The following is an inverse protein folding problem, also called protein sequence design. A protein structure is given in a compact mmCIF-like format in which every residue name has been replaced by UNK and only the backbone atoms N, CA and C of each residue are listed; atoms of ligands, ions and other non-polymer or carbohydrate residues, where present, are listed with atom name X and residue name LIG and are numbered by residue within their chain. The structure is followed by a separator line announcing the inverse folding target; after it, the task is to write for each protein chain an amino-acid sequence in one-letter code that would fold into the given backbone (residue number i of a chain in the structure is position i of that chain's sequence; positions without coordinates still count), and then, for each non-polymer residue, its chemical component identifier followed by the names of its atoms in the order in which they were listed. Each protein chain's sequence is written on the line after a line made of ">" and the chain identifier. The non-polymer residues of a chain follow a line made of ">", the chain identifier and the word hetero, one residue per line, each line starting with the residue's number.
data_IF_857813562763
#
_entry.id   IF_857813562763
#
_cell.length_a   1.000
_cell.length_b   1.000
_cell.length_c   1.000
_cell.angle_alpha   90.00
_cell.angle_beta   90.00
_cell.angle_gamma   90.00
#
_symmetry.space_group_name_H-M   'P 1'
#
loop_
_entity.id
_entity.type
_entity.pdbx_description
1 polymer ?
#
# COMPACT_ATOMS: atom_id res chain seq x y z
N UNK A 1 -20.49 7.50 -1.39
CA UNK A 1 -19.68 8.72 -1.66
C UNK A 1 -19.23 8.64 -3.23
N UNK A 2 -19.04 9.94 -3.80
CA UNK A 2 -19.43 10.56 -5.26
C UNK A 2 -17.70 10.87 -5.53
N UNK A 3 -17.29 10.57 -6.94
CA UNK A 3 -16.13 10.84 -7.73
C UNK A 3 -16.47 11.16 -9.01
N UNK A 4 -15.21 12.01 -9.17
CA UNK A 4 -15.06 12.52 -10.59
C UNK A 4 -15.08 11.19 -11.43
N UNK A 5 -16.10 11.24 -12.88
CA UNK A 5 -15.08 9.93 -14.19
C UNK A 5 -13.89 9.92 -13.94
N UNK A 6 -13.21 8.74 -14.26
CA UNK A 6 -11.76 8.71 -14.81
C UNK A 6 -11.56 9.07 -15.71
N UNK A 7 -10.81 10.18 -16.02
CA UNK A 7 -10.34 10.50 -17.28
C UNK A 7 -9.67 9.42 -18.05
N UNK A 8 -9.32 9.84 -18.98
CA UNK A 8 -8.53 9.10 -20.08
C UNK A 8 -7.20 8.39 -19.92
N UNK A 9 -7.26 6.98 -18.84
CA UNK A 9 -5.93 6.16 -18.38
C UNK A 9 -4.76 6.08 -19.38
N UNK A 10 -3.74 6.17 -18.63
CA UNK A 10 -2.61 6.05 -18.85
C UNK A 10 -2.03 4.34 -19.31
N UNK A 11 -1.60 3.93 -20.20
CA UNK A 11 -1.66 1.85 -20.57
C UNK A 11 -0.30 1.80 -20.96
N UNK A 12 0.55 1.03 -20.20
CA UNK A 12 1.47 0.27 -20.37
C UNK A 12 1.16 -1.41 -20.29
N UNK A 13 0.86 -2.09 -21.52
CA UNK A 13 0.86 -3.28 -21.65
C UNK A 13 -0.04 -3.38 -20.86
N UNK A 14 -0.73 -4.48 -19.76
CA UNK A 14 -1.68 -5.26 -19.47
C UNK A 14 -2.11 -3.62 -18.14
N UNK A 15 -1.07 -2.87 -18.21
CA UNK A 15 -0.91 -2.01 -16.55
C UNK A 15 -1.84 -0.94 -16.76
N UNK A 16 -2.96 -0.74 -16.55
CA UNK A 16 -3.83 1.05 -16.30
C UNK A 16 -3.29 1.75 -15.33
N UNK A 17 -3.51 2.84 -15.80
CA UNK A 17 -3.13 4.14 -14.69
C UNK A 17 -4.09 5.37 -14.67
N UNK A 18 -4.65 5.35 -13.95
CA UNK A 18 -5.80 6.37 -14.47
C UNK A 18 -5.03 7.77 -13.82
N UNK A 19 -6.03 8.72 -14.20
CA UNK A 19 -5.07 9.98 -13.96
C UNK A 19 -6.23 10.68 -12.36
N UNK A 20 -5.71 11.19 -12.10
CA UNK A 20 -6.41 11.78 -10.45
C UNK A 20 -8.04 11.67 -10.93
N UNK A 21 -8.28 10.90 -9.79
CA UNK A 21 -9.75 11.08 -9.51
C UNK A 21 -9.88 11.56 -8.58
N UNK A 22 -10.97 12.84 -8.27
CA UNK A 22 -11.35 13.36 -7.20
C UNK A 22 -12.87 13.19 -6.50
N UNK A 23 -12.70 13.14 -4.86
CA UNK A 23 -13.66 12.83 -4.48
C UNK A 23 -14.67 14.31 -4.36
N UNK A 24 -15.75 13.78 -5.12
CA UNK A 24 -16.33 15.47 -4.94
C UNK A 24 -17.78 15.57 -3.68
N UNK A 25 -18.53 13.94 -3.22
CA UNK A 25 -18.80 14.24 -2.34
C UNK A 25 -18.59 13.31 -1.19
N UNK A 26 -18.03 13.02 0.10
CA UNK A 26 -18.51 12.02 1.15
C UNK A 26 -19.73 10.81 1.01
N UNK A 27 -20.68 11.76 1.11
CA UNK A 27 -21.55 10.50 1.41
C UNK A 27 -22.92 10.76 0.32
N UNK A 28 -23.13 9.93 -1.05
CA UNK A 28 -23.62 10.06 -2.02
C UNK A 28 -25.29 9.11 -1.67
N UNK A 29 -25.34 8.95 -0.46
CA UNK A 29 -26.72 8.28 0.01
C UNK A 29 -27.01 6.99 -0.84
N UNK A 30 -28.32 6.72 -0.26
CA UNK A 30 -28.56 5.51 -0.68
C UNK A 30 -29.49 5.31 -2.14
N UNK A 31 -28.90 4.06 -3.09
CA UNK A 31 -29.82 4.42 -4.35
C UNK A 31 -30.17 2.92 -4.97
N UNK A 32 -31.38 2.69 -6.18
CA UNK A 32 -31.52 1.65 -5.90
C UNK A 32 -30.67 0.75 -7.04
N UNK A 33 -29.87 1.16 -7.55
CA UNK A 33 -28.47 0.76 -8.04
C UNK A 33 -27.48 1.16 -7.23
N UNK A 34 -26.44 0.03 -7.27
CA UNK A 34 -25.05 0.30 -6.82
C UNK A 34 -24.31 1.70 -7.30
N UNK A 35 -24.67 2.10 -8.62
CA UNK A 35 -24.15 3.16 -8.79
C UNK A 35 -24.96 4.10 -9.33
N UNK A 36 -24.60 5.51 -9.07
CA UNK A 36 -25.31 6.59 -9.57
C UNK A 36 -24.60 7.81 -10.54
N UNK A 37 -24.75 7.59 -12.03
CA UNK A 37 -23.63 7.83 -12.83
C UNK A 37 -24.42 8.87 -13.68
N UNK A 38 -23.89 10.56 -13.15
CA UNK A 38 -24.38 11.20 -13.80
C UNK A 38 -23.23 11.95 -14.98
N UNK A 39 -23.58 13.08 -15.27
CA UNK A 39 -22.41 13.39 -16.50
C UNK A 39 -20.59 13.20 -16.59
N UNK A 40 -20.54 13.98 -15.16
CA UNK A 40 -19.04 13.81 -14.81
C UNK A 40 -18.67 13.01 -13.64
N UNK A 41 -19.43 12.96 -13.02
CA UNK A 41 -19.53 11.64 -11.78
C UNK A 41 -20.23 10.39 -11.82
N UNK A 42 -19.45 9.70 -10.76
CA UNK A 42 -20.02 8.50 -10.49
C UNK A 42 -19.87 8.55 -9.07
N UNK A 43 -21.62 8.59 -8.19
CA UNK A 43 -21.89 7.75 -6.81
C UNK A 43 -21.85 6.76 -6.77
N UNK A 44 -21.27 6.14 -5.83
CA UNK A 44 -21.39 5.08 -5.12
C UNK A 44 -22.37 5.02 -3.34
N UNK A 45 -23.48 3.95 -4.22
CA UNK A 45 -24.09 3.92 -2.95
C UNK A 45 -24.06 3.17 -1.57
N UNK A 46 -24.78 3.82 -0.66
CA UNK A 46 -23.99 3.19 0.89
C UNK A 46 -24.11 1.75 0.92
N UNK A 47 -25.49 1.15 0.33
CA UNK A 47 -25.27 -0.69 0.48
C UNK A 47 -24.36 -0.99 -0.68
N UNK A 48 -23.66 -0.35 -1.61
CA UNK A 48 -22.59 -0.76 -2.36
C UNK A 48 -21.20 -0.80 -1.94
N UNK A 49 -20.75 0.44 -1.00
CA UNK A 49 -19.68 0.70 -0.39
C UNK A 49 -19.57 -0.68 1.11
N UNK A 50 -20.85 -0.89 1.81
CA UNK A 50 -20.94 -1.21 2.55
C UNK A 50 -20.84 -2.93 2.64
N UNK A 51 -21.37 -3.42 1.15
CA UNK A 51 -20.62 -5.28 0.56
C UNK A 51 -19.54 -5.12 0.57
N UNK A 52 -18.89 -4.17 -0.06
CA UNK A 52 -17.44 -4.15 -0.31
C UNK A 52 -16.51 -3.80 1.15
N UNK A 53 -16.85 -3.36 1.75
CA UNK A 53 -16.52 -2.65 3.27
C UNK A 53 -16.63 -4.48 3.95
N UNK A 54 -17.97 -5.27 3.95
CA UNK A 54 -17.76 -6.68 4.78
C UNK A 54 -17.03 -7.77 3.81
N UNK A 55 -16.20 -7.09 2.66
CA UNK A 55 -15.02 -8.40 2.16
C UNK A 55 -13.80 -7.86 2.39
N UNK A 56 -13.60 -6.68 3.07
CA UNK A 56 -12.52 -5.83 3.14
C UNK A 56 -11.74 -6.02 4.23
N UNK A 57 -10.43 -6.45 4.65
CA UNK A 57 -10.00 -6.25 5.94
C UNK A 57 -8.64 -5.35 5.62
N UNK A 58 -8.47 -4.30 7.01
CA UNK A 58 -8.10 -3.11 6.90
C UNK A 58 -6.60 -3.51 8.00
N UNK A 59 -5.54 -3.31 7.16
CA UNK A 59 -4.35 -3.55 8.34
C UNK A 59 -3.86 -2.36 8.57
N UNK A 60 -3.12 -2.13 9.62
CA UNK A 60 -2.83 -1.48 10.54
C UNK A 60 -1.91 -1.60 11.33
N UNK A 61 -0.74 -1.14 10.46
CA UNK A 61 0.93 -1.21 11.22
C UNK A 61 1.01 0.09 12.29
N UNK A 62 2.13 -0.73 12.99
CA UNK A 62 2.02 0.13 14.32
C UNK A 62 3.23 -0.20 14.99
N UNK A 63 4.12 0.99 15.56
CA UNK A 63 5.29 0.51 15.85
C UNK A 63 5.64 2.48 16.91
N UNK A 64 4.89 1.60 18.15
CA UNK A 64 4.82 2.66 19.70
C UNK A 64 4.25 3.97 19.49
N UNK A 65 3.18 4.15 18.63
CA UNK A 65 2.43 5.31 18.83
C UNK A 65 1.28 4.91 19.88
N UNK A 66 0.66 6.45 19.90
CA UNK A 66 0.27 6.47 21.48
C UNK A 66 -1.48 5.74 21.19
N UNK A 67 -1.50 4.73 22.27
CA UNK A 67 -2.84 3.97 21.53
C UNK A 67 -4.17 4.66 21.88
N UNK A 68 -4.07 6.02 22.13
CA UNK A 68 -5.55 7.09 22.02
C UNK A 68 -5.40 7.49 20.72
N UNK A 69 -4.36 7.46 19.45
CA UNK A 69 -3.97 8.25 18.07
C UNK A 69 -4.18 6.45 17.46
N UNK A 70 -4.08 5.72 18.11
CA UNK A 70 -4.44 4.08 17.22
C UNK A 70 -5.95 3.79 17.19
N UNK A 71 -6.48 4.39 18.58
CA UNK A 71 -7.97 4.22 19.11
C UNK A 71 -8.52 5.22 18.05
N UNK A 72 -8.03 6.21 17.85
CA UNK A 72 -8.88 7.21 16.84
C UNK A 72 -8.73 6.51 15.64
N UNK A 73 -7.63 6.04 15.10
CA UNK A 73 -7.73 5.87 13.51
C UNK A 73 -8.86 4.07 13.59
N UNK A 74 -8.80 3.19 14.43
CA UNK A 74 -9.71 2.43 14.52
C UNK A 74 -11.20 2.54 14.36
N UNK A 75 -11.48 4.29 15.37
CA UNK A 75 -12.88 4.71 15.39
C UNK A 75 -13.35 5.13 13.67
N UNK A 76 -12.67 5.10 13.25
CA UNK A 76 -12.67 5.84 11.49
C UNK A 76 -12.69 4.52 10.52
N UNK A 77 -12.36 3.05 11.16
CA UNK A 77 -12.65 1.91 9.73
C UNK A 77 -13.89 1.87 10.04
N UNK A 78 -14.83 1.78 9.08
CA UNK A 78 -16.04 1.34 8.72
C UNK A 78 -16.34 -0.23 9.58
N UNK A 79 -17.75 -0.15 10.55
CA UNK A 79 -17.75 -1.51 11.22
C UNK A 79 -17.53 -2.62 10.31
N UNK A 80 -18.05 -3.10 8.88
CA UNK A 80 -17.87 -4.03 8.14
C UNK A 80 -16.81 -4.53 7.67
N UNK A 81 -15.48 -3.72 8.14
CA UNK A 81 -14.61 -3.90 7.64
C UNK A 81 -13.81 -5.19 9.14
N UNK A 82 -13.18 -6.07 8.39
CA UNK A 82 -12.06 -7.02 9.46
C UNK A 82 -10.58 -5.81 9.67
N UNK A 83 -10.51 -6.05 11.33
CA UNK A 83 -9.36 -4.99 11.49
C UNK A 83 -7.83 -6.25 11.83
N UNK A 84 -7.35 -5.95 10.86
CA UNK A 84 -5.77 -6.63 11.08
C UNK A 84 -4.71 -5.68 12.17
N UNK A 85 -4.27 -5.19 13.22
CA UNK A 85 -3.47 -4.91 14.18
C UNK A 85 -2.46 -5.76 13.83
N UNK A 86 -0.72 -4.75 13.31
CA UNK A 86 0.51 -5.87 13.15
C UNK A 86 1.01 -4.71 13.89
N UNK A 87 1.65 -5.04 15.29
CA UNK A 87 2.39 -4.16 15.85
C UNK A 87 3.82 -4.68 16.02
N UNK A 88 4.57 -3.65 15.68
CA UNK A 88 6.29 -4.02 16.08
C UNK A 88 6.77 -2.91 17.18
N UNK A 89 5.65 -2.80 18.01
CA UNK A 89 6.13 -1.87 19.19
C UNK A 89 6.97 -2.66 20.61
N UNK A 90 7.46 -1.67 21.28
CA UNK A 90 8.62 -1.95 22.44
C UNK A 90 7.79 -3.04 23.31
N UNK A 91 8.34 -4.22 23.58
CA UNK A 91 7.91 -5.27 24.82
C UNK A 91 8.92 -5.51 25.62
N UNK A 92 8.60 -4.95 26.72
CA UNK A 92 9.87 -4.82 27.75
C UNK A 92 9.14 -5.01 29.44
N UNK A 93 10.21 -5.56 30.18
CA UNK A 93 9.51 -6.22 32.00
C UNK A 93 9.03 -4.51 32.13
N UNK A 94 9.25 -3.74 32.12
CA UNK A 94 8.62 -2.37 32.45
C UNK A 94 7.39 -1.87 31.56
N UNK A 95 7.59 -2.17 30.23
CA UNK A 95 6.54 -1.63 29.47
C UNK A 95 6.25 -2.81 28.34
N UNK A 96 4.78 -3.21 28.37
CA UNK A 96 4.55 -4.14 26.95
C UNK A 96 3.38 -3.21 26.34
N UNK A 97 4.27 -2.21 25.38
CA UNK A 97 3.22 -1.54 24.31
C UNK A 97 2.25 -2.47 23.75
N UNK A 98 2.90 -3.36 23.21
CA UNK A 98 1.61 -4.77 22.58
C UNK A 98 0.42 -5.14 23.12
N UNK A 99 0.89 -5.76 24.63
CA UNK A 99 -0.15 -5.76 25.25
C UNK A 99 -1.64 -4.78 25.48
N UNK A 100 -0.88 -3.50 26.03
CA UNK A 100 -1.80 -1.96 25.88
C UNK A 100 -2.73 -1.74 24.41
N UNK A 101 -2.27 -1.80 23.74
CA UNK A 101 -2.52 -2.08 21.87
C UNK A 101 -3.35 -3.34 22.24
N UNK A 102 -3.38 -4.30 22.46
CA UNK A 102 -4.15 -5.55 22.52
C UNK A 102 -5.41 -5.14 22.99
N UNK A 103 -5.12 -4.60 24.45
CA UNK A 103 -6.22 -4.23 25.41
C UNK A 103 -7.52 -3.39 24.85
N UNK A 104 -6.40 -2.43 24.18
CA UNK A 104 -7.57 -1.68 23.49
C UNK A 104 -8.36 -1.85 22.44
N UNK A 105 -7.64 -2.72 21.43
CA UNK A 105 -8.44 -3.42 20.57
C UNK A 105 -9.22 -4.39 21.35
N UNK A 106 -9.31 -5.24 21.99
CA UNK A 106 -10.24 -5.95 22.85
C UNK A 106 -11.61 -4.98 23.03
N UNK A 107 -11.28 -3.89 24.10
CA UNK A 107 -12.42 -3.00 24.18
C UNK A 107 -13.45 -2.13 23.21
N UNK A 108 -12.37 -2.13 22.27
CA UNK A 108 -12.79 -1.24 21.08
C UNK A 108 -14.29 -2.71 20.56
N UNK A 109 -13.67 -3.84 20.10
CA UNK A 109 -14.13 -5.13 19.63
C UNK A 109 -15.24 -5.77 20.52
N UNK A 110 -15.66 -5.26 21.67
CA UNK A 110 -16.42 -5.71 22.82
C UNK A 110 -17.79 -6.10 21.84
N UNK A 111 -18.26 -4.97 21.27
CA UNK A 111 -19.75 -5.19 20.27
C UNK A 111 -19.76 -5.97 19.27
N UNK A 112 -18.62 -6.62 19.44
CA UNK A 112 -18.80 -8.17 18.04
C UNK A 112 -17.95 -7.66 16.96
N UNK A 113 -17.15 -6.91 17.12
CA UNK A 113 -16.09 -6.57 16.05
C UNK A 113 -15.15 -7.79 15.74
N UNK A 114 -14.77 -7.72 14.41
CA UNK A 114 -13.89 -8.88 14.40
C UNK A 114 -12.64 -8.28 14.23
N UNK A 115 -11.76 -8.94 14.48
CA UNK A 115 -10.44 -8.25 14.39
C UNK A 115 -9.27 -9.31 15.07
N UNK A 116 -7.70 -9.08 14.00
CA UNK A 116 -7.06 -10.05 14.78
C UNK A 116 -5.87 -9.14 15.03
N UNK A 117 -4.83 -9.58 15.99
CA UNK A 117 -3.55 -8.64 16.60
C UNK A 117 -2.45 -9.60 16.51
N UNK A 118 -1.36 -9.21 15.64
CA UNK A 118 0.34 -10.06 16.17
C UNK A 118 1.01 -9.00 16.23
N UNK A 119 2.44 -9.51 17.10
CA UNK A 119 3.53 -8.67 17.09
C UNK A 119 4.59 -9.25 16.29
N UNK A 120 5.09 -8.20 15.55
CA UNK A 120 5.75 -8.62 14.39
C UNK A 120 7.21 -9.50 14.56
N UNK A 121 7.79 -9.50 16.17
CA UNK A 121 8.39 -10.01 16.23
C UNK A 121 8.35 -11.60 17.17
N UNK A 122 7.18 -11.93 16.90
CA UNK A 122 6.70 -13.23 17.53
C UNK A 122 7.49 -14.41 16.94
N UNK A 123 8.41 -15.15 17.62
CA UNK A 123 9.38 -16.83 17.15
C UNK A 123 8.16 -17.42 16.76
N UNK A 124 7.54 -17.60 16.78
CA UNK A 124 6.50 -19.10 16.20
C UNK A 124 5.66 -18.33 15.11
N UNK A 125 5.23 -16.79 14.85
CA UNK A 125 5.30 -16.42 13.54
C UNK A 125 6.63 -16.48 13.11
N UNK A 126 7.32 -16.13 13.12
CA UNK A 126 8.23 -16.19 12.47
C UNK A 126 8.81 -17.21 11.77
N UNK A 127 9.10 -18.53 12.76
CA UNK A 127 9.03 -19.87 12.18
C UNK A 127 7.82 -19.98 11.58
N UNK A 128 7.26 -20.10 10.92
CA UNK A 128 5.37 -20.53 10.43
C UNK A 128 5.70 -19.64 9.29
N UNK A 129 6.44 -18.84 8.85
CA UNK A 129 6.06 -18.18 8.12
C UNK A 129 7.65 -18.69 7.21
N UNK A 130 8.78 -18.68 8.00
CA UNK A 130 10.07 -19.49 7.41
C UNK A 130 9.52 -20.57 6.54
N UNK A 131 8.95 -21.79 7.63
CA UNK A 131 8.19 -23.26 7.25
C UNK A 131 7.37 -23.39 6.18
N UNK A 132 6.63 -21.54 6.15
CA UNK A 132 5.76 -21.98 4.85
C UNK A 132 6.43 -21.57 3.68
N UNK A 133 7.48 -21.26 3.66
CA UNK A 133 8.98 -20.84 2.34
C UNK A 133 9.20 -19.55 2.18
N UNK A 134 8.86 -18.58 3.28
CA UNK A 134 9.24 -17.52 3.01
C UNK A 134 10.38 -17.06 4.08
N UNK A 135 11.52 -17.93 4.02
CA UNK A 135 13.07 -17.39 4.65
C UNK A 135 13.53 -16.45 4.79
N UNK A 136 13.23 -15.48 3.50
CA UNK A 136 14.23 -14.08 3.71
C UNK A 136 13.59 -12.77 4.30
N UNK A 137 12.17 -13.30 4.88
CA UNK A 137 11.64 -12.11 6.00
C UNK A 137 12.24 -12.59 7.14
N UNK A 138 13.08 -12.96 7.36
CA UNK A 138 13.73 -13.03 8.26
C UNK A 138 15.15 -12.45 8.30
N UNK A 139 15.75 -12.30 9.65
CA UNK A 139 16.98 -11.68 9.95
C UNK A 139 17.57 -12.30 10.11
N UNK A 140 18.80 -12.56 10.89
CA UNK A 140 20.05 -13.41 11.27
C UNK A 140 19.65 -14.11 12.47
N UNK A 141 19.07 -13.25 13.23
CA UNK A 141 18.10 -14.25 14.65
C UNK A 141 17.03 -15.10 14.49
N UNK A 142 16.68 -14.97 12.90
CA UNK A 142 15.47 -15.52 12.71
C UNK A 142 14.21 -15.19 13.36
N UNK A 143 14.26 -13.71 13.77
CA UNK A 143 12.95 -13.10 13.79
C UNK A 143 12.79 -12.36 12.26
N UNK A 144 11.44 -12.29 12.13
CA UNK A 144 10.63 -11.27 11.12
C UNK A 144 11.47 -9.69 10.85
N UNK A 145 12.23 -9.44 10.49
CA UNK A 145 13.21 -8.22 10.03
C UNK A 145 12.13 -6.76 10.63
N UNK A 146 13.26 -5.97 10.77
CA UNK A 146 11.92 -4.42 11.23
C UNK A 146 11.26 -3.87 9.96
N UNK A 147 10.69 -3.17 10.44
CA UNK A 147 10.25 -1.98 9.11
C UNK A 147 8.20 -2.36 8.62
N UNK A 148 8.13 -1.41 8.19
CA UNK A 148 6.77 -1.31 7.67
C UNK A 148 6.06 -2.19 6.84
N UNK A 149 6.98 -2.14 5.35
CA UNK A 149 7.07 -3.47 4.69
C UNK A 149 6.99 -4.90 5.52
N UNK A 150 8.00 -5.29 6.29
CA UNK A 150 7.83 -6.75 6.78
C UNK A 150 6.47 -6.75 7.33
N UNK A 151 5.71 -5.63 8.35
CA UNK A 151 4.67 -5.68 9.05
C UNK A 151 3.26 -5.89 8.56
N UNK A 152 3.62 -5.33 7.23
CA UNK A 152 2.62 -5.18 5.93
C UNK A 152 2.37 -6.40 5.62
N UNK A 153 3.67 -6.98 4.91
CA UNK A 153 4.02 -8.72 4.52
C UNK A 153 3.16 -9.98 5.60
N UNK A 154 3.46 -9.41 6.65
CA UNK A 154 2.91 -10.28 7.85
C UNK A 154 1.63 -10.05 8.06
N UNK A 155 0.66 -9.13 7.71
CA UNK A 155 -0.54 -8.64 7.78
C UNK A 155 -1.82 -9.30 6.70
N UNK A 156 -1.21 -9.26 5.87
CA UNK A 156 -1.26 -10.00 4.43
C UNK A 156 -1.09 -11.62 4.36
N UNK A 157 0.20 -12.00 5.04
CA UNK A 157 0.23 -13.15 5.44
C UNK A 157 -1.12 -13.72 6.33
N UNK A 158 -1.49 -13.03 7.30
CA UNK A 158 -1.95 -13.17 7.93
C UNK A 158 -4.12 -13.64 7.59
N UNK A 159 -3.97 -12.21 6.63
CA UNK A 159 -5.66 -12.58 6.08
C UNK A 159 -5.71 -13.92 5.20
N UNK A 160 -4.32 -14.13 4.29
CA UNK A 160 -4.27 -14.67 3.38
C UNK A 160 -4.31 -16.20 4.04
N UNK A 161 -4.22 -16.65 5.39
CA UNK A 161 -4.37 -18.09 6.17
C UNK A 161 -5.62 -18.22 6.80
N UNK A 162 -5.96 -16.80 7.55
CA UNK A 162 -6.64 -17.50 8.11
C UNK A 162 -7.93 -16.58 8.71
N UNK A 163 -8.32 -15.62 6.87
CA UNK A 163 -9.16 -14.56 6.64
C UNK A 163 -10.09 -15.25 5.29
N UNK A 164 -10.74 -16.46 5.54
CA UNK A 164 -11.58 -17.05 4.10
C UNK A 164 -12.93 -15.86 4.02
N UNK A 165 -13.04 -15.30 2.35
CA UNK A 165 -14.18 -14.40 2.29
C UNK A 165 -13.33 -13.64 2.38
N UNK A 166 -12.51 -13.00 2.38
CA UNK A 166 -11.63 -11.35 2.28
C UNK A 166 -11.23 -10.74 0.78
N UNK A 167 -11.45 -10.18 0.03
CA UNK A 167 -11.54 -10.27 -1.39
C UNK A 167 -10.65 -8.97 -1.47
N UNK A 168 -10.65 -8.10 -0.71
CA UNK A 168 -9.82 -6.72 -0.55
C UNK A 168 -9.15 -6.81 0.82
N UNK A 169 -7.97 -6.14 0.45
CA UNK A 169 -7.16 -5.66 1.41
C UNK A 169 -6.47 -4.34 1.81
N UNK A 170 -6.64 -3.23 2.39
CA UNK A 170 -6.16 -1.94 2.52
C UNK A 170 -5.34 -1.47 3.56
N UNK A 171 -5.02 -0.75 3.74
CA UNK A 171 -3.44 0.23 4.95
C UNK A 171 -4.10 1.33 5.16
N UNK A 172 -3.92 1.56 6.30
CA UNK A 172 -4.20 2.76 7.11
C UNK A 172 -3.06 2.68 8.08
N UNK A 173 -2.31 3.71 8.39
CA UNK A 173 -1.18 4.09 9.35
C UNK A 173 -1.74 4.67 10.57
N UNK A 174 -1.41 4.24 11.49
CA UNK A 174 -1.91 3.98 12.87
C UNK A 174 -1.89 5.36 13.55
N UNK A 175 -1.23 6.46 12.96
CA UNK A 175 -0.42 7.31 13.34
C UNK A 175 -1.51 9.08 13.09
N UNK A 176 -2.37 8.67 12.26
CA UNK A 176 -3.24 9.51 12.33
C UNK A 176 -3.99 10.13 13.24
N UNK A 177 -4.07 11.67 12.67
CA UNK A 177 -4.24 12.97 13.91
C UNK A 177 -5.94 12.65 14.03
N UNK A 178 -6.55 12.44 12.63
CA UNK A 178 -7.78 13.20 12.13
C UNK A 178 -8.68 11.93 11.80
N UNK A 179 -9.76 11.71 13.07
CA UNK A 179 -10.38 9.81 12.84
C UNK A 179 -11.20 9.83 11.34
N UNK A 180 -11.72 11.30 10.88
CA UNK A 180 -12.34 10.93 9.44
C UNK A 180 -11.78 10.85 8.12
N UNK A 181 -10.39 10.53 8.50
CA UNK A 181 -9.22 10.40 7.78
C UNK A 181 -9.26 8.93 7.12
N UNK A 182 -9.24 8.27 8.15
CA UNK A 182 -9.58 6.59 7.98
C UNK A 182 -10.56 6.42 7.46
N UNK A 183 -11.69 6.99 7.99
CA UNK A 183 -12.88 6.65 6.99
C UNK A 183 -13.72 6.73 6.38
N UNK A 184 -12.54 8.17 5.59
CA UNK A 184 -12.67 8.63 4.27
C UNK A 184 -12.04 7.01 3.16
N UNK A 185 -11.02 7.44 3.93
CA UNK A 185 -9.83 6.65 2.88
C UNK A 185 -10.30 5.16 2.59
N UNK A 186 -11.35 4.28 3.70
CA UNK A 186 -12.11 3.37 3.45
C UNK A 186 -12.69 3.17 2.35
N UNK A 187 -13.52 4.49 2.96
CA UNK A 187 -14.79 4.61 1.66
C UNK A 187 -13.84 4.71 0.11
N UNK A 188 -12.70 5.62 0.08
CA UNK A 188 -12.25 5.62 -1.52
C UNK A 188 -11.78 4.52 -1.48
N UNK A 189 -11.18 3.61 -0.94
CA UNK A 189 -11.04 2.00 -1.39
C UNK A 189 -12.07 1.26 -1.80
N UNK A 190 -13.24 1.04 -0.91
CA UNK A 190 -14.21 0.80 -1.52
C UNK A 190 -15.06 1.67 -2.63
N UNK A 191 -14.64 2.43 -3.15
CA UNK A 191 -15.43 3.65 -4.24
C UNK A 191 -14.62 3.29 -5.49
N UNK A 192 -13.62 3.17 -5.27
CA UNK A 192 -12.35 2.74 -6.24
C UNK A 192 -12.37 0.89 -6.92
N UNK A 193 -12.79 0.39 -6.01
CA UNK A 193 -12.93 -1.36 -6.08
C UNK A 193 -14.59 -1.20 -6.85
N UNK A 194 -15.46 -0.22 -6.59
CA UNK A 194 -16.95 -0.25 -7.39
C UNK A 194 -17.00 -0.03 -8.81
N UNK A 195 -16.18 1.30 -8.89
CA UNK A 195 -16.22 2.09 -10.04
C UNK A 195 -15.38 1.56 -11.13
N UNK A 196 -13.71 0.78 -10.39
CA UNK A 196 -12.94 -0.07 -11.79
C UNK A 196 -14.03 -0.80 -12.57
N UNK A 197 -14.56 -1.53 -12.47
CA UNK A 197 -15.84 -2.03 -13.34
C UNK A 197 -16.78 -1.40 -13.96
N UNK A 198 -16.72 0.02 -13.91
CA UNK A 198 -18.15 0.86 -14.66
C UNK A 198 -16.85 1.28 -16.15
N UNK A 199 -17.89 1.17 -17.29
CA UNK A 199 -19.05 1.17 -17.41
C UNK A 199 -18.94 -1.15 -17.33
N UNK A 200 -18.13 -1.60 -17.73
CA UNK A 200 -18.39 -3.14 -18.30
C UNK A 200 -17.09 -3.49 -16.73
N UNK A 201 -18.10 -3.98 -15.90
CA UNK A 201 -17.46 -5.06 -14.71
C UNK A 201 -16.66 -6.46 -15.41
N UNK A 202 -15.34 -6.15 -15.50
CA UNK A 202 -14.65 -7.69 -15.97
C UNK A 202 -14.51 -8.36 -14.56
N UNK A 203 -14.98 -9.43 -14.09
CA UNK A 203 -14.85 -10.27 -12.86
C UNK A 203 -13.14 -10.38 -12.55
N UNK A 204 -12.47 -10.68 -14.34
CA UNK A 204 -11.13 -11.14 -14.29
C UNK A 204 -10.21 -9.68 -14.05
N UNK A 205 -10.31 -8.59 -13.71
CA UNK A 205 -9.55 -7.62 -13.46
C UNK A 205 -8.74 -7.02 -11.91
N UNK A 206 -7.23 -7.31 -11.91
CA UNK A 206 -6.90 -6.99 -10.34
C UNK A 206 -6.88 -4.70 -10.47
N UNK A 207 -7.22 -4.84 -9.16
CA UNK A 207 -7.62 -3.77 -8.88
C UNK A 207 -6.52 -2.99 -7.86
N UNK A 208 -5.92 -2.03 -7.92
CA UNK A 208 -5.33 -1.12 -6.79
C UNK A 208 -5.74 0.40 -6.84
N UNK A 209 -6.39 0.66 -5.30
CA UNK A 209 -6.39 1.92 -5.05
C UNK A 209 -5.99 2.74 -4.22
N UNK A 210 -5.15 4.02 -4.55
CA UNK A 210 -4.13 4.66 -3.88
C UNK A 210 -4.34 5.98 -3.77
N UNK A 211 -4.45 6.24 -2.26
CA UNK A 211 -5.06 8.06 -2.20
C UNK A 211 -4.01 8.71 -2.36
N UNK A 212 -4.36 9.80 -2.84
CA UNK A 212 -3.94 11.20 -2.74
C UNK A 212 -4.38 11.90 -1.65
N UNK A 213 -3.78 12.67 -1.32
CA UNK A 213 -4.37 13.84 0.11
C UNK A 213 -4.62 15.20 -0.66
N UNK A 214 -5.95 15.67 0.09
CA UNK A 214 -5.88 17.44 -0.26
C UNK A 214 -4.75 18.29 -0.38
N UNK A 215 -4.23 17.82 1.26
CA UNK A 215 -3.43 18.25 2.24
C UNK A 215 -1.86 17.56 2.76
N UNK A 216 -1.14 17.65 3.36
CA UNK A 216 -0.46 17.40 3.96
C UNK A 216 0.12 18.70 5.61
N UNK A 217 -1.13 19.07 5.88
CA UNK A 217 -0.80 20.11 6.97
C UNK A 217 0.13 20.03 8.15
N UNK A 218 1.16 20.86 8.64
CA UNK A 218 1.88 20.98 9.45
C UNK A 218 1.84 21.81 10.44
N UNK A 219 2.26 21.93 11.64
CA UNK A 219 2.34 22.82 12.92
C UNK A 219 3.61 23.48 12.96
N UNK A 220 3.26 25.05 12.34
CA UNK A 220 4.14 26.15 12.29
C UNK A 220 3.80 26.88 13.55
N UNK A 221 4.79 27.45 13.75
CA UNK A 221 4.44 28.14 15.02
C UNK A 221 3.36 28.18 15.87
N UNK A 222 3.08 27.38 16.43
CA UNK A 222 1.46 27.21 16.82
C UNK A 222 0.16 27.07 16.04
N UNK A 223 0.10 27.45 14.59
CA UNK A 223 -0.93 26.88 13.72
C UNK A 223 -0.90 25.49 12.57
N UNK A 224 -1.80 25.58 12.10
CA UNK A 224 -1.99 24.39 11.10
C UNK A 224 -1.47 25.01 10.10
N UNK A 225 -0.77 24.31 9.11
CA UNK A 225 0.01 25.02 8.31
C UNK A 225 -1.01 24.02 6.92
N UNK A 226 -1.59 24.24 5.88
CA UNK A 226 -2.38 23.48 4.83
C UNK A 226 -1.71 23.71 3.84
N UNK A 227 -0.79 24.76 3.26
CA UNK A 227 -0.35 25.39 2.17
C UNK A 227 0.80 23.77 1.72
N UNK A 228 0.60 23.02 2.38
CA UNK A 228 1.63 21.39 1.99
C UNK A 228 0.42 20.97 1.33
N UNK A 229 0.88 20.87 0.15
CA UNK A 229 -0.12 19.87 -0.33
C UNK A 229 0.31 18.61 -0.91
N UNK A 230 1.70 18.04 -0.73
CA UNK A 230 2.19 16.63 -1.35
C UNK A 230 3.44 16.65 -0.34
N UNK A 231 3.49 15.67 -0.02
CA UNK A 231 4.93 15.28 0.89
C UNK A 231 6.46 15.28 0.26
N UNK A 232 7.31 16.23 0.63
CA UNK A 232 8.71 16.22 0.06
C UNK A 232 9.44 14.96 -0.66
N UNK A 233 9.04 13.90 -0.12
CA UNK A 233 9.34 12.64 -0.55
C UNK A 233 8.57 12.11 -1.72
N UNK A 234 7.09 12.09 -1.46
CA UNK A 234 5.95 11.84 -2.74
C UNK A 234 6.73 12.93 -4.11
N UNK A 235 6.28 14.14 -3.67
CA UNK A 235 7.15 15.04 -5.03
C UNK A 235 8.33 14.23 -6.33
N UNK A 236 9.03 13.84 -5.22
CA UNK A 236 10.33 13.48 -5.62
C UNK A 236 10.41 12.07 -6.37
N UNK A 237 9.41 10.96 -5.60
CA UNK A 237 9.48 9.52 -6.20
C UNK A 237 8.58 9.88 -7.25
N UNK A 238 7.60 10.26 -7.26
CA UNK A 238 6.52 10.71 -8.24
C UNK A 238 7.38 11.33 -10.02
N UNK A 239 8.38 12.25 -9.69
CA UNK A 239 8.95 12.52 -10.85
C UNK A 239 9.97 12.12 -11.39
N UNK A 240 10.65 11.20 -10.61
CA UNK A 240 11.75 9.72 -11.01
C UNK A 240 10.37 8.94 -11.95
N UNK A 241 9.51 8.51 -11.19
CA UNK A 241 8.77 7.58 -12.05
C UNK A 241 8.02 7.88 -13.25
N UNK A 242 7.66 9.33 -13.18
CA UNK A 242 6.83 9.78 -14.13
C UNK A 242 7.93 10.05 -15.32
N UNK A 243 9.32 10.19 -15.18
CA UNK A 243 10.58 10.46 -15.97
C UNK A 243 10.87 9.09 -16.60
N UNK A 244 10.56 8.28 -16.09
CA UNK A 244 10.76 6.43 -16.67
C UNK A 244 9.30 6.31 -17.30
N UNK A 245 8.57 6.29 -17.02
CA UNK A 245 7.08 6.00 -17.88
C UNK A 245 7.21 6.94 -18.94
N UNK A 246 7.46 8.15 -19.16
CA UNK A 246 7.85 9.16 -20.55
C UNK A 246 8.84 8.74 -21.39
N UNK A 247 9.47 7.68 -21.00
CA UNK A 247 10.55 6.77 -21.73
C UNK A 247 9.66 5.38 -22.44
N UNK A 248 9.23 5.09 -21.59
CA UNK A 248 8.63 4.13 -22.42
C UNK A 248 6.91 4.09 -23.56
N UNK A 249 6.78 5.59 -23.62
CA UNK A 249 5.39 5.26 -24.50
C UNK A 249 6.10 6.34 -25.51
N UNK A 250 6.00 5.65 -27.12
CA UNK A 250 6.26 6.10 -27.77
C UNK A 250 5.60 7.25 -28.55
N UNK A 251 4.05 7.21 -28.37
CA UNK A 251 2.86 8.22 -28.92
C UNK A 251 2.02 8.14 -27.92
N UNK A 252 1.55 9.06 -27.24
CA UNK A 252 0.25 9.50 -26.19
C UNK A 252 0.61 10.09 -25.16
N UNK A 253 -0.64 10.04 -24.36
CA UNK A 253 -0.43 10.32 -22.82
C UNK A 253 0.01 9.61 -22.17
N UNK A 254 1.26 10.02 -21.51
CA UNK A 254 2.08 9.17 -20.50
C UNK A 254 1.12 9.24 -19.52
N UNK A 255 1.33 7.91 -18.74
CA UNK A 255 0.50 7.85 -17.16
C UNK A 255 1.07 8.19 -16.32
N UNK A 256 0.53 9.21 -15.62
CA UNK A 256 0.70 10.31 -14.81
C UNK A 256 0.88 9.67 -12.88
N UNK A 257 2.03 9.16 -12.61
CA UNK A 257 2.12 9.31 -11.03
C UNK A 257 1.92 10.17 -9.98
N UNK A 258 1.28 10.42 -9.11
CA UNK A 258 1.18 10.99 -8.24
C UNK A 258 0.97 10.66 -6.66
N UNK A 259 1.03 9.28 -6.58
CA UNK A 259 0.84 8.14 -5.36
C UNK A 259 2.01 7.54 -5.14
N UNK A 260 3.26 7.87 -5.86
CA UNK A 260 4.19 6.52 -5.45
C UNK A 260 4.96 6.58 -3.76
N UNK A 261 4.25 7.60 -3.34
CA UNK A 261 4.39 6.66 -1.75
C UNK A 261 3.56 7.00 -0.53
N UNK A 262 2.15 6.31 -1.76
CA UNK A 262 0.86 6.36 -1.19
C UNK A 262 0.78 5.30 0.43
N UNK A 263 1.05 5.76 1.51
CA UNK A 263 0.91 5.13 3.18
C UNK A 263 -0.71 4.32 2.76
N UNK A 264 -1.32 4.96 2.22
CA UNK A 264 -3.11 5.13 2.59
C UNK A 264 -3.49 3.86 1.10
N UNK A 265 -3.13 3.11 0.60
CA UNK A 265 -3.39 2.21 -0.29
C UNK A 265 -4.40 0.88 -0.29
N UNK A 266 -5.29 0.58 -1.43
CA UNK A 266 -5.99 -0.91 -0.92
C UNK A 266 -5.73 -1.58 -2.32
N UNK A 267 -5.66 -2.51 -2.42
CA UNK A 267 -6.24 -3.82 -3.64
C UNK A 267 -6.74 -4.67 -3.44
N UNK A 268 -7.12 -5.44 -4.29
CA UNK A 268 -7.86 -7.14 -4.63
C UNK A 268 -6.72 -7.83 -4.28
N UNK A 269 -7.58 -8.60 -3.11
CA UNK A 269 -6.39 -9.73 -2.50
C UNK A 269 -5.62 -10.65 -3.08
N UNK A 270 -6.24 -11.04 -4.43
CA UNK A 270 -5.45 -11.61 -5.61
C UNK A 270 -4.73 -10.92 -6.39
N UNK A 271 -4.36 -9.62 -6.14
CA UNK A 271 -3.18 -8.82 -6.67
C UNK A 271 -1.74 -8.90 -6.08
N UNK A 272 -2.55 -8.36 -3.89
CA UNK A 272 -1.66 -8.62 -3.32
C UNK A 272 -0.73 -9.95 -2.88
N UNK A 273 -1.61 -11.00 -3.37
CA UNK A 273 -0.84 -12.68 -3.11
C UNK A 273 0.26 -12.52 -4.48
N UNK A 274 0.03 -11.82 -5.69
CA UNK A 274 0.88 -11.73 -7.08
C UNK A 274 1.95 -11.01 -6.49
N UNK A 275 1.91 -10.08 -6.24
CA UNK A 275 2.45 -8.96 -5.96
C UNK A 275 4.15 -9.53 -5.41
N UNK A 276 5.20 -8.94 -5.76
CA UNK A 276 6.92 -8.90 -4.70
C UNK A 276 6.13 -7.51 -3.70
N UNK A 277 6.77 -8.01 -2.53
CA UNK A 277 7.01 -6.58 -1.78
C UNK A 277 8.48 -6.49 -1.47
N UNK A 278 8.61 -5.00 -1.11
CA UNK A 278 9.82 -4.42 -0.82
C UNK A 278 9.80 -4.55 0.77
N UNK A 279 10.57 -4.60 1.68
CA UNK A 279 10.93 -3.93 2.95
C UNK A 279 11.10 -2.64 3.40
N UNK A 280 10.17 -2.09 4.43
CA UNK A 280 10.74 -0.61 4.51
C UNK A 280 9.92 0.17 4.36
N UNK A 281 10.13 1.21 3.94
CA UNK A 281 9.60 2.52 3.19
C UNK A 281 9.82 2.17 1.68
N UNK A 282 10.20 1.38 1.25
CA UNK A 282 10.57 0.99 -0.26
C UNK A 282 9.16 0.06 -1.01
N UNK A 283 7.91 -0.36 0.03
CA UNK A 283 7.39 -1.26 -0.60
C UNK A 283 6.38 -0.04 -1.31
N UNK A 284 5.66 1.30 -0.61
CA UNK A 284 5.34 1.66 -1.59
C UNK A 284 5.34 2.41 -3.05
N UNK A 285 6.19 2.45 -3.39
CA UNK A 285 6.72 2.69 -4.67
C UNK A 285 7.31 1.79 -5.10
N UNK A 286 7.48 0.66 -4.60
CA UNK A 286 8.14 -0.89 -5.31
C UNK A 286 6.86 -1.58 -5.97
N UNK A 287 5.83 -1.42 -4.84
CA UNK A 287 4.18 -1.48 -5.87
C UNK A 287 4.24 -1.05 -7.43
N UNK A 288 4.81 0.27 -7.83
CA UNK A 288 4.95 0.51 -9.42
C UNK A 288 5.62 -0.31 -10.19
N UNK A 289 7.15 -0.45 -9.51
CA UNK A 289 8.57 -0.97 -9.86
C UNK A 289 7.84 -2.68 -10.50
N UNK A 290 7.27 -3.14 -9.41
CA UNK A 290 7.04 -4.85 -9.44
C UNK A 290 5.43 -4.49 -10.43
N UNK A 291 4.53 -4.03 -10.61
CA UNK A 291 3.85 -3.70 -11.90
C UNK A 291 4.65 -3.76 -12.91
N UNK A 292 5.42 -2.60 -13.49
CA UNK A 292 5.97 -1.92 -14.71
C UNK A 292 6.99 -3.15 -14.75
N UNK A 293 7.89 -3.87 -14.04
CA UNK A 293 8.77 -4.82 -14.64
C UNK A 293 8.06 -6.20 -15.60
N UNK A 294 6.58 -6.39 -14.73
CA UNK A 294 5.57 -7.68 -15.32
C UNK A 294 5.32 -6.50 -16.76
N UNK A 295 4.99 -5.98 -17.22
CA UNK A 295 4.88 -5.35 -18.68
C UNK A 295 6.29 -5.25 -19.21
N UNK A 296 7.45 -5.13 -18.67
CA UNK A 296 8.42 -4.98 -19.72
C UNK A 296 9.04 -6.11 -20.29
N UNK A 297 8.94 -7.29 -18.90
CA UNK A 297 9.38 -8.81 -19.32
C UNK A 297 8.84 -9.53 -20.30
N UNK A 298 7.72 -8.47 -20.61
CA UNK A 298 7.31 -9.11 -21.74
C UNK A 298 7.48 -8.59 -23.21
N UNK A 299 7.89 -7.29 -23.00
CA UNK A 299 8.60 -6.85 -24.03
C UNK A 299 10.32 -7.79 -24.42
N UNK A 300 10.54 -7.84 -23.84
CA UNK A 300 12.44 -8.20 -23.54
C UNK A 300 12.39 -9.41 -23.97
N UNK A 301 12.68 -9.66 -25.42
CA UNK A 301 13.28 -11.39 -25.86
C UNK A 301 12.70 -11.76 -25.70
N UNK A 302 13.01 -12.80 -27.19
CA UNK A 302 12.39 -14.42 -27.60
C UNK A 302 13.20 -15.68 -26.83
N UNK A 303 14.40 -15.41 -26.28
CA UNK A 303 15.53 -16.56 -26.38
C UNK A 303 16.14 -16.63 -24.68
N UNK A 304 15.16 -16.17 -23.97
CA UNK A 304 15.96 -16.63 -22.54
C UNK A 304 14.52 -17.32 -21.96
N UNK A 305 14.59 -18.17 -21.46
CA UNK A 305 13.67 -18.45 -20.41
C UNK A 305 13.01 -17.55 -19.63
N UNK A 306 11.63 -17.29 -19.24
CA UNK A 306 11.26 -16.43 -18.20
C UNK A 306 11.35 -17.08 -17.15
N UNK A 307 11.85 -16.77 -15.90
CA UNK A 307 11.51 -17.18 -14.69
C UNK A 307 9.93 -17.79 -14.54
N UNK A 308 9.90 -18.87 -14.42
CA UNK A 308 8.78 -20.01 -14.37
C UNK A 308 7.57 -19.55 -13.94
N UNK A 309 7.01 -17.79 -13.28
CA UNK A 309 6.10 -17.54 -12.60
C UNK A 309 5.07 -16.79 -13.46
N UNK A 310 4.02 -17.64 -14.23
CA UNK A 310 3.05 -16.85 -15.20
C UNK A 310 2.97 -15.36 -15.03
N UNK A 311 3.48 -14.57 -16.24
CA UNK A 311 3.08 -13.38 -15.66
C UNK A 311 1.11 -13.33 -16.35
N UNK A 312 0.45 -12.96 -15.15
CA UNK A 312 -0.59 -13.22 -15.66
C UNK A 312 -1.07 -12.18 -16.66
N UNK A 313 -1.48 -12.67 -17.45
CA UNK A 313 -2.46 -11.66 -18.56
C UNK A 313 -3.85 -10.76 -17.99
N UNK A 314 -4.07 -11.39 -16.42
CA UNK A 314 -4.96 -10.40 -16.22
C UNK A 314 -4.50 -8.94 -16.00
N UNK A 315 -5.37 -7.89 -16.95
CA UNK A 315 -5.48 -6.77 -16.60
C UNK A 315 -4.92 -6.47 -15.14
N UNK A 316 -4.06 -5.37 -14.76
CA UNK A 316 -4.19 -4.46 -13.40
C UNK A 316 -4.35 -3.18 -13.71
N UNK A 317 -5.43 -2.42 -12.83
CA UNK A 317 -6.08 -1.05 -13.14
C UNK A 317 -5.64 0.00 -11.55
N UNK A 318 -4.52 0.64 -11.51
CA UNK A 318 -4.21 1.51 -10.66
C UNK A 318 -4.78 3.06 -10.62
N UNK A 319 -5.52 2.94 -9.25
CA UNK A 319 -6.83 4.31 -9.77
C UNK A 319 -6.20 4.94 -8.44
N UNK A 320 -6.01 6.33 -8.59
CA UNK A 320 -5.51 7.40 -7.74
C UNK A 320 -6.60 8.19 -7.65
N UNK A 321 -6.62 8.49 -6.02
CA UNK A 321 -8.26 8.99 -5.77
C UNK A 321 -7.70 9.89 -4.93
N UNK A 322 -7.91 11.16 -4.44
CA UNK A 322 -7.81 12.27 -3.94
C UNK A 322 -9.00 12.38 -3.08
N UNK A 323 -8.43 12.24 -1.63
CA UNK A 323 -9.46 12.64 -0.38
C UNK A 323 -9.48 13.97 -0.57
N UNK A 324 -10.85 14.67 0.15
CA UNK A 324 -11.26 15.83 0.44
C UNK A 324 -10.94 15.47 2.49
N UNK A 325 -10.47 14.66 2.95
CA UNK A 325 -9.65 14.90 3.95
C UNK A 325 -7.87 15.29 4.04
N UNK A 326 -7.81 15.90 5.25
CA UNK A 326 -6.22 16.19 4.76
C UNK A 326 -5.47 15.35 5.47
N UNK A 327 -4.11 14.94 5.29
CA UNK A 327 -3.20 13.97 5.73
C UNK A 327 -2.60 14.40 6.39
N UNK A 328 -2.89 14.19 7.84
CA UNK A 328 -2.03 14.98 8.94
C UNK A 328 -1.81 13.80 10.26
N UNK A 329 -0.64 13.79 10.03
CA UNK A 329 0.60 12.75 10.52
C UNK A 329 1.69 13.31 11.86
N UNK A 330 2.43 13.07 12.80
CA UNK A 330 3.29 13.43 13.52
C UNK A 330 4.70 14.02 12.59
N UNK A 331 5.04 15.12 13.17
CA UNK A 331 6.29 15.37 11.55
C UNK A 331 7.21 14.00 12.42
N UNK A 332 7.90 14.69 10.67
CA UNK A 332 8.93 13.37 10.64
C UNK A 332 10.21 13.99 10.30
N UNK A 333 11.18 13.67 11.20
CA UNK A 333 12.77 14.63 11.31
C UNK A 333 13.01 14.92 9.82
N UNK A 334 14.00 15.57 9.19
CA UNK A 334 14.32 16.03 7.89
C UNK A 334 15.78 15.01 7.45
N UNK A 335 16.14 14.06 8.29
CA UNK A 335 17.55 13.16 8.20
C UNK A 335 16.57 11.44 7.75
N UNK A 336 15.32 11.15 8.14
CA UNK A 336 14.42 10.43 7.84
C UNK A 336 13.41 10.39 6.13
N UNK A 337 13.73 12.17 5.99
CA UNK A 337 12.58 12.27 4.75
C UNK A 337 13.70 11.62 3.60
N UNK A 338 15.24 12.49 3.79
CA UNK A 338 16.01 12.09 2.93
C UNK A 338 16.34 10.71 2.90
N UNK A 339 16.25 9.69 3.80
CA UNK A 339 16.24 8.04 3.94
C UNK A 339 15.32 7.63 3.49
N UNK A 340 14.27 8.39 3.08
CA UNK A 340 12.81 7.65 2.30
C UNK A 340 12.84 7.82 0.87
N UNK A 341 13.58 9.18 0.18
CA UNK A 341 14.37 9.61 -0.83
C UNK A 341 14.82 8.55 -1.12
N UNK A 342 16.17 7.90 -1.06
CA UNK A 342 16.95 7.06 -0.76
C UNK A 342 16.31 5.68 -1.05
N UNK A 343 15.06 5.56 -0.54
CA UNK A 343 14.33 4.24 -0.17
C UNK A 343 13.78 4.12 -1.61
N UNK A 344 12.63 4.78 -2.10
CA UNK A 344 12.29 5.22 -2.80
C UNK A 344 12.67 5.31 -4.53
N UNK A 345 13.85 6.16 -4.26
CA UNK A 345 14.43 5.66 -5.76
C UNK A 345 15.54 4.66 -6.27
N UNK A 346 15.84 3.89 -4.59
CA UNK A 346 16.49 2.33 -4.75
C UNK A 346 15.55 1.79 -5.65
N UNK A 347 14.52 1.67 -5.61
CA UNK A 347 13.56 0.78 -6.61
C UNK A 347 13.96 0.79 -7.69
N UNK A 348 13.23 2.34 -8.08
CA UNK A 348 13.54 2.82 -9.60
C UNK A 348 14.76 2.20 -9.90
N UNK A 349 15.77 2.68 -9.23
CA UNK A 349 16.97 2.72 -9.70
C UNK A 349 17.56 1.09 -10.51
N UNK A 350 17.43 0.18 -9.57
CA UNK A 350 17.58 -1.23 -9.38
C UNK A 350 17.37 -1.79 -10.11
N UNK A 351 15.97 -2.15 -9.87
CA UNK A 351 14.73 -2.93 -10.61
C UNK A 351 14.61 -2.00 -12.23
N UNK A 352 14.31 -0.64 -12.44
CA UNK A 352 13.71 -0.23 -13.48
C UNK A 352 14.81 0.33 -14.51
N UNK A 353 16.25 0.52 -13.65
CA UNK A 353 17.42 1.18 -14.52
C UNK A 353 18.78 0.03 -14.55
N UNK A 354 18.33 -1.37 -13.63
CA UNK A 354 19.67 -2.07 -13.37
C UNK A 354 20.57 -2.03 -14.33
N UNK A 355 20.26 -2.74 -15.79
CA UNK A 355 20.70 -3.32 -16.66
C UNK A 355 20.29 -2.08 -17.98
N UNK A 356 20.85 -1.21 -18.36
CA UNK A 356 20.11 -0.23 -19.12
C UNK A 356 21.27 0.03 -20.41
N UNK A 357 22.56 -0.91 -20.33
CA UNK A 357 23.87 -0.26 -20.93
C UNK A 357 23.47 -0.67 -22.90
N UNK A 358 22.19 -0.88 -22.76
CA UNK A 358 21.57 -0.94 -24.12
C UNK A 358 20.46 0.04 -24.71
N UNK A 359 20.57 0.89 -23.66
CA UNK A 359 19.61 1.80 -23.98
C UNK A 359 19.83 3.28 -23.84
N UNK A 360 20.06 4.25 -24.30
CA UNK A 360 21.12 5.68 -24.62
C UNK A 360 20.41 6.19 -23.40
N UNK A 361 18.80 6.25 -23.21
CA UNK A 361 17.99 7.06 -22.64
C UNK A 361 17.74 6.86 -21.11
N UNK A 362 17.52 5.93 -21.29
CA UNK A 362 16.99 4.41 -19.87
C UNK A 362 19.03 5.42 -19.26
N UNK A 363 20.26 4.82 -19.63
CA UNK A 363 21.51 4.94 -18.67
C UNK A 363 21.50 6.66 -18.58
N UNK A 364 21.04 7.20 -19.70
CA UNK A 364 20.97 8.77 -19.59
C UNK A 364 20.02 9.52 -17.91
N UNK A 365 18.79 8.63 -17.82
CA UNK A 365 17.74 9.01 -16.70
C UNK A 365 18.99 8.22 -15.62
N UNK A 366 19.16 7.09 -15.84
CA UNK A 366 20.04 6.45 -14.51
C UNK A 366 21.32 7.51 -13.77
N UNK A 367 21.94 8.15 -14.73
CA UNK A 367 23.20 8.95 -14.65
C UNK A 367 22.90 9.86 -14.06
N UNK A 368 21.55 10.94 -14.33
CA UNK A 368 20.46 11.74 -14.03
C UNK A 368 20.22 11.62 -12.46
N UNK A 369 19.71 10.74 -12.30
CA UNK A 369 19.27 10.04 -10.98
C UNK A 369 20.79 9.90 -9.65
N UNK A 370 21.58 9.06 -10.38
CA UNK A 370 23.01 9.48 -9.56
C UNK A 370 23.40 11.02 -8.59
N UNK A 371 23.55 11.59 -10.12
CA UNK A 371 23.86 12.96 -9.89
C UNK A 371 22.82 13.80 -8.65
N UNK A 372 21.65 13.20 -9.12
CA UNK A 372 20.77 13.87 -7.75
C UNK A 372 20.72 13.78 -6.85
N UNK A 373 20.78 12.22 -6.48
CA UNK A 373 20.93 11.63 -4.86
C UNK A 373 22.33 11.99 -4.78
N UNK A 374 23.29 12.23 -5.05
CA UNK A 374 24.85 12.83 -5.19
C UNK A 374 24.55 14.15 -4.21
N UNK A 375 24.01 15.14 -5.06
CA UNK A 375 23.55 16.42 -5.03
C UNK A 375 23.38 16.90 -3.65
N UNK A 376 22.24 16.11 -3.42
CA UNK A 376 21.40 16.08 -2.04
C UNK A 376 21.68 15.02 -0.52
N UNK A 377 22.04 13.79 -0.94
CA UNK A 377 22.49 12.90 0.41
C UNK A 377 24.28 12.97 0.69
N UNK A 378 25.02 13.75 -0.35
CA UNK A 378 26.51 13.89 -0.49
C UNK A 378 27.29 12.49 -0.78
N UNK A 379 26.61 11.65 -0.72
CA UNK A 379 26.89 10.17 -1.33
C UNK A 379 25.91 8.96 -2.06
N UNK A 380 26.72 8.24 -2.69
CA UNK A 380 25.42 7.27 -3.50
C UNK A 380 25.13 6.23 -2.68
N UNK A 381 26.03 5.93 -1.94
CA UNK A 381 25.53 4.90 -0.70
C UNK A 381 23.88 5.13 -0.37
N UNK A 382 23.11 5.90 -0.41
CA UNK A 382 21.89 6.46 -0.23
C UNK A 382 20.79 5.47 -0.84
N UNK A 383 21.16 4.91 -2.43
CA UNK A 383 20.85 4.12 -3.05
C UNK A 383 20.80 2.40 -3.23
N UNK A 384 20.78 1.98 -1.69
CA UNK A 384 20.62 0.58 -1.18
C UNK A 384 19.98 -0.37 -2.21
N UNK A 385 19.97 -1.48 -2.50
CA UNK A 385 18.90 -2.14 -3.68
C UNK A 385 18.14 -2.82 -2.14
N UNK A 386 16.53 -2.76 -2.48
CA UNK A 386 15.63 -2.60 -1.46
C UNK A 386 15.64 -4.02 -1.40
N UNK A 387 15.48 -4.58 -0.15
CA UNK A 387 15.10 -6.60 0.26
C UNK A 387 13.38 -6.56 -0.49
N UNK A 388 13.41 -7.52 -1.37
CA UNK A 388 12.40 -8.20 -2.10
C UNK A 388 12.02 -9.29 -1.83
N UNK A 389 10.85 -9.63 -1.23
CA UNK A 389 10.14 -10.40 -0.83
C UNK A 389 9.30 -11.34 -2.22
N UNK A 390 9.38 -12.67 -2.34
CA UNK A 390 8.49 -13.14 -3.40
C UNK A 390 6.92 -12.88 -2.63
N UNK A 391 6.43 -13.91 -4.37
CA UNK A 391 4.50 -13.93 -3.88
C UNK A 391 4.34 -14.34 -2.87
N UNK A 392 3.07 -13.57 -1.83
CA UNK A 392 2.58 -14.78 -1.00
C UNK A 392 2.11 -15.79 -1.24
N UNK A 393 1.20 -16.04 -2.69
CA UNK A 393 0.94 -17.18 -3.37
C UNK A 393 1.87 -18.22 -3.12
N UNK A 394 3.39 -18.02 -3.65
CA UNK A 394 3.98 -19.21 -2.96
C UNK A 394 3.91 -19.75 -1.90
N UNK A 395 3.57 -19.19 -0.73
CA UNK A 395 3.50 -19.73 0.86
C UNK A 395 2.44 -20.88 0.90
N UNK A 396 2.74 -21.91 1.06
CA UNK A 396 1.77 -23.22 1.51
C UNK A 396 1.00 -22.48 2.52
N UNK A 397 0.12 -22.34 2.38
CA UNK A 397 -1.30 -20.91 3.16
C UNK A 397 -1.43 -22.19 4.59
N UNK A 398 -2.15 -23.79 3.77
CA UNK A 398 -2.48 -24.51 5.55
C UNK A 398 -1.19 -24.82 6.56
N UNK A 399 -0.07 -24.71 6.06
CA UNK A 399 0.57 -24.68 6.73
C UNK A 399 1.49 -23.55 7.59
N UNK A 400 1.05 -22.44 7.11
CA UNK A 400 1.19 -21.11 8.05
C UNK A 400 0.00 -21.12 8.58
N UNK A 401 -1.23 -21.39 8.28
CA UNK A 401 -2.11 -20.78 8.97
C UNK A 401 -1.89 -21.88 10.64
N UNK A 402 -2.27 -22.94 10.11
CA UNK A 402 -1.21 -24.34 11.50
C UNK A 402 -0.09 -23.48 12.45
N UNK A 403 0.55 -23.06 12.08
CA UNK A 403 1.61 -22.53 12.51
C UNK A 403 1.21 -20.92 13.37
N UNK A 404 0.63 -20.14 12.18
CA UNK A 404 0.10 -18.69 12.99
C UNK A 404 -0.81 -19.19 14.02
N UNK A 405 -1.45 -20.09 13.83
CA UNK A 405 -2.73 -20.40 15.56
C UNK A 405 -1.82 -20.75 16.65
N UNK A 406 -1.05 -20.93 16.55
CA UNK A 406 -0.23 -21.32 17.90
C UNK A 406 1.16 -19.78 18.25
N UNK A 407 0.60 -19.11 17.37
CA UNK A 407 1.53 -17.95 17.67
C UNK A 407 1.44 -17.65 19.14
N UNK A 408 1.72 -17.16 20.23
CA UNK A 408 1.45 -16.94 21.43
C UNK A 408 1.12 -15.04 21.35
N UNK A 409 1.85 -14.44 20.47
CA UNK A 409 1.49 -13.06 20.77
C UNK A 409 -0.40 -12.67 19.39
N UNK A 410 -0.59 -13.89 18.68
CA UNK A 410 -2.17 -13.65 17.93
C UNK A 410 -2.78 -13.69 19.49
N UNK A 411 -3.79 -12.83 18.72
CA UNK A 411 -4.90 -12.14 19.50
C UNK A 411 -6.15 -12.25 18.05
N UNK A 412 -6.90 -13.49 18.79
CA UNK A 412 -8.34 -12.94 17.83
C UNK A 412 -9.28 -12.78 18.29
N UNK A 413 -10.04 -11.78 17.76
CA UNK A 413 -11.14 -10.92 18.57
C UNK A 413 -12.51 -10.71 18.13
#
# INVERSE_FOLDING_TARGET
>A
MRVTKPATPGRIGHLTIDPEIEVVELDAGEASTPLIVDDDTIGVSYSALNKIHSQMAIIVPCKNEPTETINGVLKGIPRSCTIILVSNSNRTHSEDRYAEEVAMLQDFCRNGRKALAIHQKDHVAAAAICHAGMPELLDASGAIRNGKGEGMVLGLALIAALCCGIQYVGFVDADSKIPGSPHEYCRIYASGFAVSGHPSPSEDEHVMVRVHWSAKPKVREGRIDFSVVEGRSSCVVNDWLNRFLKLLVWDGDAASVTTANAGEHAMTMSLALKMRMAGGYAIEPFHYVDLLERQLNFTATPNTSPPASVVSSIPVRVMQIRSANPHFHNETEEDHITAMWGTGLSTIYHHLLGDTDNDDKMADLKSKMEKFVTEKTGHMDSLHPPMVYPPLETLDLPLLASGLLTAPSLQRI
#
